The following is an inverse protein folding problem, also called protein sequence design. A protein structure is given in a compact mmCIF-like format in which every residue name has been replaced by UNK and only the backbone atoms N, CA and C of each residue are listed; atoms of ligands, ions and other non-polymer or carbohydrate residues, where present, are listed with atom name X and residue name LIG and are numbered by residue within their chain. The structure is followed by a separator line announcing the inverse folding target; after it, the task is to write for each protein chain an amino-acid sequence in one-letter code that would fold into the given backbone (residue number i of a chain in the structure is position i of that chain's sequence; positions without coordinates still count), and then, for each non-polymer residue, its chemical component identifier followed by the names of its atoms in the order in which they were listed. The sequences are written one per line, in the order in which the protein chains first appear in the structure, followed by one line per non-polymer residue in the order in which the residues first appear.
data_IF_379620476837
#
_entry.id   IF_379620476837
#
_cell.length_a   1.000
_cell.length_b   1.000
_cell.length_c   1.000
_cell.angle_alpha   90.00
_cell.angle_beta   90.00
_cell.angle_gamma   90.00
#
_symmetry.space_group_name_H-M   'P 1'
#
loop_
_entity.id
_entity.type
_entity.pdbx_description
1 polymer ?
#
# COMPACT_ATOMS: atom_id res chain seq x y z
N UNK A 1 2.22 -11.38 -16.10
CA UNK A 1 0.89 -11.14 -15.73
C UNK A 1 0.76 -11.48 -14.58
N UNK A 2 -0.28 -11.05 -14.19
CA UNK A 2 -0.55 -11.08 -12.78
C UNK A 2 -1.92 -12.30 -13.04
N UNK A 3 -1.48 -13.25 -11.92
CA UNK A 3 -1.69 -14.98 -11.96
C UNK A 3 -3.24 -14.71 -11.26
N UNK A 4 -4.57 -14.95 -11.71
CA UNK A 4 -6.02 -15.28 -11.18
C UNK A 4 -6.53 -16.67 -10.88
N UNK A 5 -7.17 -16.60 -9.98
CA UNK A 5 -7.78 -17.68 -10.13
C UNK A 5 -9.22 -17.76 -9.61
N UNK A 6 -9.76 -18.60 -10.14
CA UNK A 6 -11.83 -18.33 -9.52
C UNK A 6 -12.05 -18.62 -7.65
N UNK A 7 -12.81 -18.30 -7.98
CA UNK A 7 -13.41 -17.77 -5.99
C UNK A 7 -15.07 -18.40 -6.40
N UNK A 8 -15.11 -18.49 -5.43
CA UNK A 8 -16.49 -18.99 -4.80
C UNK A 8 -17.42 -18.39 -3.53
N UNK A 9 -18.28 -17.24 -4.14
CA UNK A 9 -18.58 -16.36 -3.19
C UNK A 9 -20.11 -16.55 -2.41
N UNK A 10 -20.90 -16.65 -1.04
CA UNK A 10 -21.88 -17.26 -1.13
C UNK A 10 -22.49 -15.44 -1.06
N UNK A 11 -23.73 -15.32 -0.92
CA UNK A 11 -24.04 -14.04 -1.06
C UNK A 11 -24.94 -14.04 0.54
N UNK A 12 -23.95 -12.45 1.41
CA UNK A 12 -24.50 -12.74 2.60
C UNK A 12 -25.48 -12.20 3.39
N UNK A 13 -26.30 -11.74 2.25
CA UNK A 13 -27.73 -11.78 2.58
C UNK A 13 -28.66 -12.67 2.02
N UNK A 14 -28.49 -13.45 1.30
CA UNK A 14 -29.32 -14.37 1.29
C UNK A 14 -27.90 -16.31 0.42
N UNK A 15 -27.77 -16.79 1.90
CA UNK A 15 -27.33 -17.74 1.59
C UNK A 15 -27.50 -18.95 1.06
N UNK A 16 -29.25 -18.71 0.46
CA UNK A 16 -29.68 -19.72 -0.38
C UNK A 16 -29.50 -19.12 -2.03
N UNK A 17 -29.46 -18.00 -2.06
CA UNK A 17 -29.12 -17.66 -3.47
C UNK A 17 -27.64 -18.90 -4.30
N UNK A 18 -27.83 -18.70 -5.84
CA UNK A 18 -27.38 -19.63 -6.19
C UNK A 18 -25.65 -18.82 -6.05
N UNK A 19 -24.08 -19.43 -5.63
CA UNK A 19 -23.39 -19.12 -5.45
C UNK A 19 -22.65 -18.66 -6.58
N UNK A 20 -21.92 -17.61 -7.01
CA UNK A 20 -21.31 -16.88 -7.78
C UNK A 20 -19.90 -17.15 -7.61
N UNK A 21 -19.34 -16.74 -9.05
CA UNK A 21 -17.99 -17.14 -9.06
C UNK A 21 -17.22 -15.72 -9.36
N UNK A 22 -15.84 -15.72 -8.95
CA UNK A 22 -15.14 -14.36 -9.32
C UNK A 22 -14.02 -14.32 -9.82
N UNK A 23 -13.13 -13.58 -9.88
CA UNK A 23 -11.81 -13.85 -10.20
C UNK A 23 -10.90 -13.10 -9.01
N UNK A 24 -10.06 -13.74 -8.52
CA UNK A 24 -9.40 -13.57 -7.74
C UNK A 24 -7.65 -13.63 -7.62
N UNK A 25 -6.57 -12.59 -7.81
CA UNK A 25 -5.42 -12.15 -7.66
C UNK A 25 -5.06 -13.33 -6.73
N UNK A 26 -3.74 -14.04 -7.22
CA UNK A 26 -2.88 -14.65 -6.72
C UNK A 26 -1.28 -14.19 -6.23
N UNK A 27 -0.75 -14.44 -5.46
CA UNK A 27 0.83 -14.04 -5.10
C UNK A 27 1.46 -14.73 -6.03
N UNK A 28 2.70 -14.09 -6.90
CA UNK A 28 3.39 -14.89 -7.38
C UNK A 28 4.93 -15.08 -6.66
N UNK A 29 4.57 -14.60 -5.39
CA UNK A 29 5.82 -14.51 -4.73
C UNK A 29 5.95 -13.23 -3.89
N UNK A 30 6.85 -12.67 -3.49
CA UNK A 30 7.43 -11.27 -2.67
C UNK A 30 8.39 -10.71 -3.31
N UNK A 31 8.94 -9.78 -3.77
CA UNK A 31 9.79 -8.82 -3.56
C UNK A 31 10.01 -7.81 -2.37
N UNK A 32 11.62 -8.49 -2.01
CA UNK A 32 11.84 -7.69 -0.86
C UNK A 32 12.86 -6.42 -1.14
N UNK A 33 13.12 -5.62 -0.31
CA UNK A 33 14.08 -4.50 -0.17
C UNK A 33 15.47 -5.01 -0.57
N UNK A 34 16.13 -6.11 0.04
CA UNK A 34 16.98 -6.72 -0.71
C UNK A 34 17.30 -7.08 -2.19
N UNK A 35 16.26 -7.27 -2.82
CA UNK A 35 15.82 -7.45 -3.72
C UNK A 35 16.21 -6.08 -4.51
N UNK A 36 15.26 -5.37 -4.33
CA UNK A 36 15.41 -4.01 -4.66
C UNK A 36 16.49 -3.05 -4.92
N UNK A 37 17.04 -3.77 -3.59
CA UNK A 37 18.53 -3.00 -3.39
C UNK A 37 19.52 -3.65 -4.84
N UNK A 38 19.65 -4.91 -4.90
CA UNK A 38 20.14 -5.80 -5.72
C UNK A 38 20.02 -4.94 -7.25
N UNK A 39 18.71 -4.90 -7.75
CA UNK A 39 17.90 -4.14 -8.78
C UNK A 39 18.60 -2.92 -9.29
N UNK A 40 18.89 -1.97 -8.17
CA UNK A 40 19.27 -0.62 -8.45
C UNK A 40 20.44 -0.66 -8.58
N UNK A 41 21.74 -1.55 -7.50
CA UNK A 41 22.68 -1.53 -7.84
C UNK A 41 23.24 -2.10 -9.08
N UNK A 42 22.36 -2.42 -10.64
CA UNK A 42 22.78 -3.03 -11.69
C UNK A 42 22.11 -1.72 -12.29
N UNK A 43 21.24 -0.61 -12.28
CA UNK A 43 20.98 -0.05 -12.83
C UNK A 43 21.73 1.33 -12.43
N UNK A 44 22.61 1.31 -11.49
CA UNK A 44 23.29 2.32 -11.26
C UNK A 44 25.08 2.03 -10.85
N UNK A 45 25.85 3.68 -10.46
CA UNK A 45 26.84 2.89 -10.67
C UNK A 45 27.19 2.72 -8.43
N UNK A 46 26.17 2.48 -7.83
CA UNK A 46 25.81 2.77 -6.33
C UNK A 46 26.12 1.41 -5.86
N UNK A 47 26.93 0.67 -5.10
CA UNK A 47 26.98 -0.71 -4.59
C UNK A 47 25.84 -1.19 -4.03
N UNK A 48 25.30 -2.36 -4.09
CA UNK A 48 24.07 -3.07 -3.24
C UNK A 48 23.66 -2.13 -1.91
N UNK A 49 25.12 -2.73 -1.08
CA UNK A 49 25.07 -2.40 0.33
C UNK A 49 24.55 -0.90 0.17
N UNK A 50 25.41 -0.11 -0.15
CA UNK A 50 24.86 1.70 0.00
C UNK A 50 23.21 1.61 -0.79
N UNK A 51 23.22 0.77 -1.78
CA UNK A 51 21.76 1.07 -2.05
C UNK A 51 20.61 0.59 -0.66
N UNK A 52 20.76 -0.59 0.00
CA UNK A 52 20.24 -0.67 0.63
C UNK A 52 19.94 0.00 2.06
N UNK A 53 21.16 0.48 2.39
CA UNK A 53 21.38 1.39 3.55
C UNK A 53 20.60 2.89 2.87
N UNK A 54 20.88 3.33 2.00
CA UNK A 54 19.80 4.68 1.56
C UNK A 54 18.66 4.15 1.37
N UNK A 55 17.58 3.25 1.43
CA UNK A 55 16.55 2.85 1.17
C UNK A 55 16.20 2.51 2.95
N UNK A 56 16.88 2.19 3.69
CA UNK A 56 16.46 2.16 5.09
C UNK A 56 16.81 3.79 5.67
N UNK A 57 17.53 4.68 5.26
CA UNK A 57 17.58 6.06 5.48
C UNK A 57 16.14 6.51 5.35
N UNK A 58 15.90 6.38 4.09
CA UNK A 58 14.60 6.66 3.38
C UNK A 58 13.33 6.38 4.39
N UNK A 59 13.34 5.29 4.52
CA UNK A 59 12.38 4.91 5.63
C UNK A 59 12.57 5.78 6.98
N UNK A 60 13.88 6.01 7.82
CA UNK A 60 14.21 6.56 8.97
C UNK A 60 13.04 7.91 8.50
N UNK A 61 13.35 8.53 7.61
CA UNK A 61 13.08 9.73 7.72
C UNK A 61 12.08 9.79 6.90
N UNK A 62 11.60 8.98 6.70
CA UNK A 62 9.53 8.90 6.73
C UNK A 62 9.09 8.68 7.70
N UNK A 63 9.24 7.83 8.57
CA UNK A 63 8.95 7.71 9.73
C UNK A 63 8.70 9.15 10.59
N UNK A 64 10.31 9.95 10.91
CA UNK A 64 10.33 11.19 11.42
C UNK A 64 9.11 12.16 10.49
N UNK A 65 9.23 12.43 9.35
CA UNK A 65 8.46 13.26 8.99
C UNK A 65 6.54 12.94 9.01
N UNK A 66 6.62 11.40 8.79
CA UNK A 66 4.95 11.36 9.09
C UNK A 66 4.46 11.51 11.18
N UNK A 67 5.47 11.40 11.52
CA UNK A 67 5.60 11.53 13.13
C UNK A 67 5.35 13.24 13.62
N UNK A 68 5.56 13.97 12.65
CA UNK A 68 5.34 15.29 12.93
C UNK A 68 3.85 16.06 11.72
N UNK A 69 3.18 14.89 11.26
CA UNK A 69 2.28 15.27 10.29
C UNK A 69 1.93 15.63 8.95
N UNK A 70 3.31 15.51 8.79
CA UNK A 70 3.95 15.88 7.24
C UNK A 70 3.08 14.89 6.28
N UNK A 71 2.91 15.55 5.08
CA UNK A 71 2.46 14.02 3.75
C UNK A 71 3.72 14.13 3.10
N UNK A 72 4.37 12.57 2.99
CA UNK A 72 5.43 12.09 2.42
C UNK A 72 4.79 11.93 1.12
N UNK A 73 5.49 13.01 0.30
CA UNK A 73 5.29 12.80 -1.52
C UNK A 73 6.75 12.57 -2.31
N UNK A 74 6.19 11.07 -2.50
CA UNK A 74 7.92 10.40 -3.34
C UNK A 74 7.71 10.62 -5.10
N UNK A 75 7.52 11.33 -5.25
CA UNK A 75 7.18 11.95 -6.80
C UNK A 75 6.31 10.89 -7.30
N UNK A 76 6.92 9.95 -8.25
CA UNK A 76 6.38 9.78 -9.46
C UNK A 76 6.01 7.87 -8.78
N UNK A 77 6.06 7.77 -6.77
CA UNK A 77 5.88 6.52 -6.35
C UNK A 77 4.72 6.94 -5.98
N UNK A 78 4.29 8.38 -4.81
CA UNK A 78 3.14 8.49 -4.62
C UNK A 78 3.65 8.83 -3.09
N UNK A 79 1.72 9.23 -2.78
CA UNK A 79 2.08 10.02 -1.40
C UNK A 79 1.53 8.87 -0.16
N UNK A 80 2.24 9.34 0.98
CA UNK A 80 1.85 8.65 2.33
C UNK A 80 1.32 9.73 3.13
N UNK A 81 0.86 9.01 3.92
CA UNK A 81 -0.39 10.24 5.27
C UNK A 81 -0.54 9.42 6.38
N UNK A 82 -0.62 9.73 7.43
CA UNK A 82 -1.14 9.32 8.93
C UNK A 82 -2.69 10.25 9.10
N UNK A 83 -3.44 9.15 8.54
CA UNK A 83 -4.77 9.57 9.15
C UNK A 83 -5.23 9.17 10.81
N UNK A 84 -6.68 9.47 10.99
CA UNK A 84 -6.64 9.18 12.26
C UNK A 84 -8.48 8.67 12.44
N UNK A 85 -9.13 7.98 13.71
CA UNK A 85 -9.92 7.63 13.68
C UNK A 85 -10.45 8.39 15.22
N UNK A 86 -11.47 8.81 15.03
CA UNK A 86 -12.03 9.29 16.17
C UNK A 86 -13.44 8.91 16.87
N UNK A 87 -13.74 9.18 18.09
CA UNK A 87 -14.88 9.12 18.50
C UNK A 87 -15.54 10.54 18.22
N UNK A 88 -16.62 10.57 18.55
CA UNK A 88 -17.97 11.43 18.62
C UNK A 88 -17.78 12.20 19.65
N UNK A 89 -18.12 13.88 19.60
CA UNK A 89 -18.17 14.55 20.63
C UNK A 89 -19.84 15.41 20.31
N UNK A 90 -20.55 15.89 21.65
CA UNK A 90 -21.78 16.08 20.86
C UNK A 90 -21.51 17.90 20.68
N UNK A 91 -20.44 18.18 21.20
CA UNK A 91 -19.90 19.42 21.22
C UNK A 91 -18.29 20.23 20.71
N UNK A 92 -17.84 21.14 19.71
CA UNK A 92 -16.95 21.57 19.56
C UNK A 92 -15.93 21.62 20.63
N UNK A 93 -16.52 21.91 21.99
CA UNK A 93 -16.13 22.80 22.30
C UNK A 93 -15.20 21.28 23.30
N UNK A 94 -15.60 19.92 23.38
CA UNK A 94 -15.53 18.67 23.93
C UNK A 94 -14.52 17.90 23.14
N UNK A 95 -14.21 18.40 22.00
CA UNK A 95 -13.03 18.10 20.86
C UNK A 95 -12.02 18.36 21.38
N UNK A 96 -11.55 16.89 22.08
CA UNK A 96 -9.28 16.82 22.26
C UNK A 96 -9.12 16.03 21.49
N UNK A 97 -7.86 15.94 21.32
CA UNK A 97 -7.06 14.69 20.77
C UNK A 97 -7.30 13.47 21.86
N UNK A 98 -7.65 13.27 22.89
CA UNK A 98 -8.12 11.76 23.57
C UNK A 98 -9.24 11.69 23.16
N UNK A 99 -10.01 12.08 22.14
CA UNK A 99 -10.75 11.75 21.08
C UNK A 99 -10.19 10.25 19.72
N UNK A 100 -8.96 10.46 20.12
CA UNK A 100 -8.48 9.90 18.70
C UNK A 100 -8.17 8.37 19.08
N UNK A 101 -8.86 7.40 18.48
CA UNK A 101 -8.95 6.42 18.98
C UNK A 101 -7.98 5.19 18.24
N UNK A 102 -7.52 5.28 16.88
CA UNK A 102 -6.35 4.86 16.16
C UNK A 102 -5.98 5.75 15.42
N UNK A 103 -4.38 5.50 14.81
CA UNK A 103 -3.61 6.08 13.75
C UNK A 103 -3.76 5.46 12.42
N UNK A 104 -3.42 5.52 11.13
CA UNK A 104 -3.67 4.82 9.92
C UNK A 104 -2.70 5.09 8.91
N UNK A 105 -1.74 4.47 7.87
CA UNK A 105 -1.08 4.93 7.48
C UNK A 105 -2.24 4.98 6.02
N UNK A 106 -2.22 5.49 5.33
CA UNK A 106 -2.60 5.45 3.84
C UNK A 106 -1.84 5.99 2.45
N UNK A 107 -1.58 5.31 1.34
CA UNK A 107 -0.57 5.50 0.16
C UNK A 107 -1.84 6.17 -0.94
N UNK A 108 -1.33 6.72 -1.84
CA UNK A 108 -1.80 7.29 -2.68
C UNK A 108 -0.42 6.71 -3.82
N UNK A 109 -1.08 6.22 -5.05
CA UNK A 109 -0.24 6.21 -6.07
C UNK A 109 -0.14 7.07 -6.81
N UNK A 110 1.32 7.90 -6.73
CA UNK A 110 1.22 8.67 -8.39
C UNK A 110 1.01 8.14 -9.63
N UNK A 111 0.69 8.93 -10.78
CA UNK A 111 0.36 8.48 -11.77
C UNK A 111 1.08 7.57 -12.48
N UNK A 112 2.35 7.53 -12.10
CA UNK A 112 3.34 5.95 -13.10
C UNK A 112 2.57 5.10 -12.20
N UNK A 113 2.27 5.02 -11.44
CA UNK A 113 1.99 3.79 -10.99
C UNK A 113 0.58 3.44 -10.94
N UNK A 114 -0.41 4.96 -11.51
CA UNK A 114 -1.62 4.32 -11.48
C UNK A 114 -1.94 3.91 -13.19
N UNK A 115 -1.20 4.60 -14.26
CA UNK A 115 -0.67 4.09 -15.71
C UNK A 115 -0.64 2.72 -15.17
N UNK A 116 0.31 2.03 -14.65
CA UNK A 116 0.53 0.44 -14.93
C UNK A 116 -0.96 -0.45 -14.74
N UNK A 117 -1.76 0.03 -13.66
CA UNK A 117 -3.03 -0.65 -13.85
C UNK A 117 -3.83 -0.52 -15.30
N UNK A 118 -3.34 0.18 -15.98
CA UNK A 118 -4.04 -0.21 -17.42
C UNK A 118 -3.36 -1.03 -18.18
N UNK A 119 -1.99 -0.75 -18.03
CA UNK A 119 -1.22 -2.31 -18.20
C UNK A 119 -0.79 -3.24 -18.16
N UNK A 120 -1.62 -4.06 -17.65
CA UNK A 120 -1.15 -4.91 -16.75
C UNK A 120 -1.69 -6.24 -17.32
N UNK A 121 -1.53 -7.11 -17.43
CA UNK A 121 -2.07 -8.13 -18.30
C UNK A 121 -2.22 -9.66 -16.81
N UNK A 122 -2.96 -10.51 -17.45
CA UNK A 122 -3.91 -11.56 -16.51
C UNK A 122 -3.93 -13.08 -17.01
N UNK A 123 -3.25 -13.95 -15.93
CA UNK A 123 -3.33 -15.13 -16.81
C UNK A 123 -3.71 -16.25 -15.77
N UNK A 124 -5.32 -16.63 -15.77
CA UNK A 124 -5.79 -17.99 -14.59
C UNK A 124 -4.99 -18.91 -14.88
N UNK A 125 -5.06 -19.31 -13.45
CA UNK A 125 -4.09 -20.25 -13.11
C UNK A 125 -4.69 -21.01 -12.19
N UNK A 126 -4.67 -22.29 -12.55
CA UNK A 126 -5.82 -23.58 -11.86
C UNK A 126 -5.42 -23.70 -10.28
#
# INVERSE_FOLDING_TARGET
MIQVKSLQRVNPRDVEAPKKFYVQAVSAGKTDLDRLAYLISNQSTVRKADCYAVLEALLHNMMDELREGRIIELGNIGNFQIGVSSDAAETEEEVTSSLVRKAKISFRPAKALRDLLQTVDYKKVS
#
